data_IF_337084054283
#
_entry.id   IF_337084054283
#
_cell.length_a   1.000
_cell.length_b   1.000
_cell.length_c   1.000
_cell.angle_alpha   90.00
_cell.angle_beta   90.00
_cell.angle_gamma   90.00
#
_symmetry.space_group_name_H-M   'P 1'
#
loop_
_entity.id
_entity.type
_entity.pdbx_description
1 polymer ?
#
# COMPACT_ATOMS: atom_id res chain seq x y z
N UNK A 1 -4.89 18.33 -8.56
CA UNK A 1 -4.46 18.59 -7.72
C UNK A 1 -5.54 18.03 -6.23
N UNK A 2 -4.58 17.65 -5.39
CA UNK A 2 -5.10 18.05 -3.76
C UNK A 2 -4.80 18.79 -3.11
N UNK A 3 -5.34 19.50 -2.35
CA UNK A 3 -5.06 21.10 -1.66
C UNK A 3 -5.86 21.01 -0.71
N UNK A 4 -5.49 21.23 0.87
CA UNK A 4 -6.15 21.52 1.92
C UNK A 4 -5.90 22.70 2.31
N UNK A 5 -7.67 23.19 2.18
CA UNK A 5 -7.77 25.60 2.16
C UNK A 5 -8.69 24.92 3.37
N UNK A 6 -8.24 26.12 4.39
CA UNK A 6 -9.84 26.54 5.41
C UNK A 6 -10.52 25.29 6.07
N UNK A 7 -9.08 24.00 6.41
CA UNK A 7 -10.16 23.09 6.80
C UNK A 7 -10.57 22.04 5.97
N UNK A 8 -10.87 22.15 4.82
CA UNK A 8 -11.19 21.36 3.89
C UNK A 8 -10.34 20.85 3.03
N UNK A 9 -10.75 19.34 2.37
CA UNK A 9 -9.87 19.14 1.62
C UNK A 9 -10.91 19.17 0.21
N UNK A 10 -9.71 19.66 -0.74
CA UNK A 10 -10.06 19.61 -2.64
C UNK A 10 -9.78 18.76 -3.31
N UNK A 11 -10.39 18.33 -4.48
CA UNK A 11 -9.72 17.37 -5.50
C UNK A 11 -9.69 17.99 -6.70
N UNK A 12 -9.39 18.49 -7.56
CA UNK A 12 -9.13 19.71 -8.23
C UNK A 12 -10.43 20.71 -8.31
N UNK A 13 -10.10 21.31 -7.05
CA UNK A 13 -10.53 22.61 -7.09
C UNK A 13 -12.41 22.07 -6.11
N UNK A 14 -12.73 21.06 -6.26
CA UNK A 14 -13.70 20.54 -6.00
C UNK A 14 -13.82 20.06 -4.43
N UNK A 15 -14.38 19.85 -3.43
CA UNK A 15 -14.73 19.65 -2.13
C UNK A 15 -14.83 18.30 -2.39
N UNK A 16 -14.38 17.34 -1.04
CA UNK A 16 -14.65 15.89 -0.98
C UNK A 16 -14.53 15.75 1.03
N UNK A 17 -15.53 14.57 1.29
CA UNK A 17 -14.60 14.22 2.59
C UNK A 17 -14.03 12.89 2.12
N UNK A 18 -13.00 12.62 3.22
CA UNK A 18 -12.57 11.35 3.02
C UNK A 18 -13.21 10.54 4.11
N UNK A 19 -13.45 9.46 3.59
CA UNK A 19 -14.10 8.36 4.30
C UNK A 19 -13.47 7.36 4.03
N UNK A 20 -12.09 6.50 5.00
CA UNK A 20 -11.05 6.06 4.77
C UNK A 20 -11.37 4.61 5.56
N UNK A 21 -11.11 3.33 4.96
CA UNK A 21 -10.67 2.57 5.89
C UNK A 21 -9.14 2.16 5.93
N UNK A 22 -8.47 1.31 6.95
CA UNK A 22 -7.02 0.88 7.17
C UNK A 22 -7.16 -0.57 6.34
N UNK A 23 -6.32 -0.84 5.62
CA UNK A 23 -6.65 -2.01 5.33
C UNK A 23 -5.32 -2.95 5.66
N UNK A 24 -4.40 -3.51 6.66
CA UNK A 24 -3.48 -3.81 7.53
C UNK A 24 -2.53 -4.94 6.99
N UNK A 25 -1.47 -5.54 7.25
CA UNK A 25 -1.08 -6.42 6.57
C UNK A 25 0.43 -6.59 5.96
N UNK A 26 0.21 -5.83 4.78
CA UNK A 26 1.09 -5.70 3.84
C UNK A 26 2.66 -4.93 4.85
N UNK A 27 2.52 -4.05 5.72
CA UNK A 27 3.52 -3.83 6.65
C UNK A 27 4.45 -4.53 7.61
N UNK A 28 3.59 -5.98 8.12
CA UNK A 28 3.95 -6.65 8.82
C UNK A 28 5.36 -7.82 7.90
N UNK A 29 5.23 -8.93 8.47
CA UNK A 29 6.06 -10.02 7.45
C UNK A 29 5.76 -10.81 6.54
N UNK A 30 4.06 -10.64 6.65
CA UNK A 30 3.50 -11.18 5.15
C UNK A 30 3.17 -10.66 3.84
N UNK A 31 4.35 -9.36 3.93
CA UNK A 31 4.60 -8.43 3.00
C UNK A 31 2.96 -7.84 1.96
N UNK A 32 2.03 -8.65 2.44
CA UNK A 32 0.90 -8.76 1.53
C UNK A 32 -0.33 -8.09 2.96
N UNK A 33 -1.51 -7.32 2.16
CA UNK A 33 -2.60 -7.34 3.39
C UNK A 33 -3.37 -8.64 3.89
N UNK A 34 -3.78 -8.56 4.58
CA UNK A 34 -4.18 -9.65 5.59
C UNK A 34 -5.52 -10.01 4.53
N UNK A 35 -5.95 -10.96 4.21
CA UNK A 35 -7.51 -11.36 4.18
C UNK A 35 -7.20 -12.00 2.33
N UNK A 36 -6.06 -11.82 1.48
CA UNK A 36 -5.58 -12.60 0.37
C UNK A 36 -5.49 -14.18 0.20
N UNK A 37 -5.68 -14.60 1.65
CA UNK A 37 -6.09 -16.05 1.32
C UNK A 37 -7.41 -16.65 1.07
N UNK A 38 -8.54 -15.44 1.70
CA UNK A 38 -9.84 -16.23 1.72
C UNK A 38 -10.19 -15.20 0.58
N UNK A 39 -9.99 -13.96 -0.29
CA UNK A 39 -10.95 -13.22 -1.00
C UNK A 39 -9.74 -12.94 -1.72
N UNK A 40 -10.34 -12.86 -3.16
CA UNK A 40 -9.65 -11.63 -3.81
C UNK A 40 -9.41 -10.00 -3.57
N UNK A 41 -8.37 -9.47 -4.28
CA UNK A 41 -8.39 -8.05 -3.67
C UNK A 41 -9.86 -7.43 -4.00
N UNK A 42 -9.95 -7.70 -5.96
CA UNK A 42 -11.39 -7.26 -5.73
C UNK A 42 -12.57 -7.16 -4.68
N UNK A 43 -12.86 -8.54 -4.41
CA UNK A 43 -13.68 -8.86 -3.63
C UNK A 43 -13.99 -7.91 -2.29
N UNK A 44 -12.87 -7.63 -1.92
CA UNK A 44 -12.26 -6.87 -0.39
C UNK A 44 -12.36 -5.61 -0.60
N UNK A 45 -12.35 -5.01 -1.98
CA UNK A 45 -12.55 -3.33 -2.33
C UNK A 45 -13.78 -3.29 -2.69
N UNK A 46 -14.45 -4.18 -3.53
CA UNK A 46 -16.10 -4.05 -3.58
C UNK A 46 -16.86 -3.75 -2.32
N UNK A 47 -16.51 -4.60 -1.33
CA UNK A 47 -16.87 -4.82 0.12
C UNK A 47 -16.45 -3.00 0.91
N UNK A 48 -15.87 -2.60 0.30
CA UNK A 48 -15.33 -1.05 0.70
C UNK A 48 -16.27 -0.20 -0.13
N UNK A 49 -16.24 -0.09 -1.14
CA UNK A 49 -17.08 0.82 -2.01
C UNK A 49 -18.62 1.04 -1.96
N UNK A 50 -19.31 -0.25 -1.76
CA UNK A 50 -20.70 -1.17 -1.27
C UNK A 50 -21.27 -0.71 0.16
N UNK A 51 -20.26 -0.42 1.37
CA UNK A 51 -20.00 0.40 2.32
C UNK A 51 -20.24 1.99 2.49
N UNK A 52 -20.06 2.71 1.29
CA UNK A 52 -19.87 4.11 1.35
C UNK A 52 -18.74 4.16 1.46
N UNK A 53 -17.66 3.60 1.63
CA UNK A 53 -16.11 4.00 1.99
C UNK A 53 -15.39 5.01 0.31
N UNK A 54 -14.82 6.24 0.31
CA UNK A 54 -14.17 6.30 -1.03
C UNK A 54 -12.57 6.09 -0.73
N UNK A 55 -11.79 6.02 0.23
CA UNK A 55 -10.68 6.05 0.67
C UNK A 55 -9.81 4.46 1.43
N UNK A 56 -9.01 4.50 1.45
CA UNK A 56 -8.02 3.03 1.70
C UNK A 56 -6.49 3.62 2.41
N UNK A 57 -6.03 3.84 3.45
CA UNK A 57 -4.79 3.88 3.99
C UNK A 57 -4.29 2.20 3.94
N UNK A 58 -3.04 2.02 3.13
CA UNK A 58 -2.68 1.05 2.92
C UNK A 58 -0.82 1.33 3.47
N UNK A 59 -0.94 0.23 4.67
CA UNK A 59 0.29 0.31 5.48
C UNK A 59 1.25 -0.38 5.10
N UNK A 60 2.39 -0.15 5.33
CA UNK A 60 3.98 -0.64 4.22
C UNK A 60 5.09 -0.55 5.60
N UNK A 61 6.15 -0.97 5.48
CA UNK A 61 7.32 -0.43 5.90
C UNK A 61 8.51 -0.43 5.23
N UNK A 62 9.64 0.11 5.45
CA UNK A 62 10.61 0.53 5.33
C UNK A 62 11.75 -0.21 4.77
N UNK A 63 11.86 -1.14 5.33
CA UNK A 63 12.73 -2.57 4.96
C UNK A 63 12.18 -2.95 3.93
N UNK A 64 10.87 -3.06 3.53
CA UNK A 64 10.72 -4.31 3.01
C UNK A 64 10.78 -3.16 1.36
N UNK A 65 10.41 -2.12 1.32
CA UNK A 65 10.65 -0.97 0.56
C UNK A 65 12.05 -1.06 -0.10
N UNK A 66 13.03 -1.10 0.82
CA UNK A 66 14.49 -1.09 0.36
C UNK A 66 14.64 -2.45 -0.49
N UNK A 67 14.31 -3.46 0.61
CA UNK A 67 14.52 -5.25 -0.31
C UNK A 67 14.17 -5.10 -1.06
N UNK A 68 13.04 -4.57 -1.58
CA UNK A 68 11.90 -4.84 -2.72
C UNK A 68 11.89 -6.18 -3.04
N UNK A 69 11.49 -7.15 -2.45
CA UNK A 69 11.89 -8.80 -2.65
C UNK A 69 10.11 -8.93 -3.20
N UNK A 70 10.30 -10.05 -3.66
CA UNK A 70 8.87 -10.84 -3.89
C UNK A 70 8.38 -11.30 -2.86
N UNK A 71 6.99 -11.24 -3.19
CA UNK A 71 5.82 -11.58 -2.00
C UNK A 71 6.02 -12.80 -1.45
N UNK A 72 5.93 -13.76 -0.66
CA UNK A 72 5.93 -14.71 -0.43
C UNK A 72 4.27 -15.04 -0.79
N UNK A 73 4.50 -16.38 -1.96
CA UNK A 73 3.56 -17.33 -2.45
C UNK A 73 2.73 -17.34 -1.23
N UNK A 74 2.80 -18.31 -0.17
CA UNK A 74 1.92 -18.72 0.80
C UNK A 74 0.81 -17.19 1.52
N UNK A 75 1.47 -15.93 1.35
CA UNK A 75 0.65 -15.11 1.76
C UNK A 75 -0.80 -14.99 1.32
N UNK A 76 -0.71 -15.24 0.21
CA UNK A 76 -2.52 -15.01 -0.45
C UNK A 76 -2.36 -16.48 -1.07
N UNK A 77 -3.51 -16.67 -1.84
CA UNK A 77 -3.92 -17.54 -2.82
C UNK A 77 -3.41 -17.38 -4.21
N UNK A 78 -3.21 -18.16 -5.49
CA UNK A 78 -2.67 -17.53 -6.41
C UNK A 78 -4.00 -17.25 -7.15
N UNK A 79 -4.64 -18.80 -7.16
CA UNK A 79 -6.05 -19.28 -7.88
C UNK A 79 -7.12 -17.61 -7.10
N UNK A 80 -7.02 -16.86 -6.57
CA UNK A 80 -7.70 -15.61 -6.14
C UNK A 80 -7.16 -14.05 -6.43
N UNK A 81 -5.61 -14.09 -6.55
CA UNK A 81 -5.05 -12.94 -6.66
C UNK A 81 -4.14 -13.40 -8.05
N UNK A 82 -4.34 -14.15 -8.85
CA UNK A 82 -3.10 -14.14 -10.12
C UNK A 82 -2.04 -13.15 -10.16
N UNK A 83 -2.62 -11.50 -10.20
CA UNK A 83 -2.21 -10.45 -10.34
C UNK A 83 -1.34 -10.06 -9.45
N UNK A 84 -0.90 -10.95 -8.57
CA UNK A 84 0.35 -11.23 -7.46
C UNK A 84 1.57 -12.20 -7.98
N UNK A 85 1.61 -12.83 -8.75
CA UNK A 85 2.21 -13.95 -9.37
C UNK A 85 3.03 -13.29 -10.89
N UNK A 86 4.78 -13.27 -10.85
CA UNK A 86 5.18 -13.01 -11.31
C UNK A 86 5.16 -14.38 -12.78
N UNK A 87 4.71 -13.53 -13.54
CA UNK A 87 4.18 -14.26 -15.08
C UNK A 87 5.55 -14.90 -15.77
N UNK A 88 6.52 -13.94 -15.67
CA UNK A 88 8.15 -13.80 -15.93
C UNK A 88 9.13 -14.81 -15.25
N UNK A 89 8.75 -15.48 -14.48
CA UNK A 89 9.09 -16.65 -13.85
C UNK A 89 9.65 -17.84 -13.95
N UNK A 90 10.59 -18.15 -14.07
CA UNK A 90 10.15 -19.19 -14.69
C UNK A 90 10.09 -20.82 -13.08
N UNK A 91 9.68 -20.05 -11.99
CA UNK A 91 8.83 -20.64 -11.04
C UNK A 91 8.15 -20.46 -10.28
N UNK A 92 7.15 -20.72 -9.59
CA UNK A 92 6.05 -20.03 -9.32
C UNK A 92 6.66 -19.19 -8.10
N UNK A 93 6.31 -17.67 -8.36
CA UNK A 93 7.11 -16.62 -7.68
C UNK A 93 5.76 -15.10 -7.58
N UNK A 94 6.04 -14.72 -6.61
CA UNK A 94 4.92 -13.59 -6.06
C UNK A 94 5.43 -12.31 -7.04
N UNK A 95 5.01 -11.10 -6.85
CA UNK A 95 5.65 -10.31 -7.72
C UNK A 95 6.38 -9.14 -6.69
N UNK A 96 7.75 -8.50 -6.97
CA UNK A 96 8.19 -7.23 -6.12
C UNK A 96 7.21 -6.33 -5.35
N UNK A 97 7.82 -6.81 -3.90
CA UNK A 97 7.12 -5.87 -2.82
C UNK A 97 6.11 -4.21 -3.34
N UNK A 98 6.97 -3.24 -4.27
CA UNK A 98 6.55 -2.00 -4.57
C UNK A 98 5.83 -2.38 -5.79
N UNK A 99 5.92 -3.59 -6.38
CA UNK A 99 4.95 -3.85 -7.16
C UNK A 99 3.82 -4.45 -6.74
N UNK A 100 3.73 -4.79 -6.04
CA UNK A 100 2.33 -5.66 -5.53
C UNK A 100 1.37 -4.10 -4.56
N UNK A 101 2.46 -3.70 -3.85
CA UNK A 101 1.60 -2.03 -3.67
C UNK A 101 1.06 -1.07 -4.91
N UNK A 102 1.37 -1.23 -5.91
CA UNK A 102 1.11 -1.01 -7.42
C UNK A 102 -0.50 -1.28 -7.59
N UNK A 103 -0.22 -2.97 -7.53
CA UNK A 103 -1.25 -3.85 -7.53
C UNK A 103 -2.71 -3.02 -6.89
N UNK A 104 -2.69 -3.14 -5.82
CA UNK A 104 -3.25 -2.65 -4.96
C UNK A 104 -3.82 -1.32 -5.24
N UNK A 105 -2.82 -0.33 -5.46
CA UNK A 105 -3.47 1.29 -5.75
C UNK A 105 -3.91 1.13 -7.17
N UNK A 106 -3.86 0.74 -8.00
CA UNK A 106 -4.60 0.24 -9.90
C UNK A 106 -5.67 -0.28 -8.89
N UNK A 107 -5.91 -1.69 -8.63
CA UNK A 107 -7.11 -2.57 -7.91
C UNK A 107 -8.49 -1.26 -7.62
N UNK A 108 -7.92 -0.77 -6.44
CA UNK A 108 -7.88 1.12 -5.83
C UNK A 108 -9.19 1.88 -6.79
N UNK A 109 -8.26 2.32 -7.65
CA UNK A 109 -8.28 3.10 -8.86
C UNK A 109 -9.52 2.90 -9.40
N UNK A 110 -9.55 1.64 -10.25
CA UNK A 110 -10.24 1.19 -10.79
C UNK A 110 -11.69 1.17 -10.21
N UNK A 111 -11.99 1.01 -8.87
CA UNK A 111 -12.96 1.63 -8.13
C UNK A 111 -13.04 2.91 -7.55
N UNK A 112 -12.76 3.80 -7.95
CA UNK A 112 -12.69 4.92 -7.97
C UNK A 112 -11.93 5.39 -6.02
N UNK A 113 -11.54 4.33 -5.52
CA UNK A 113 -11.08 5.11 -4.15
C UNK A 113 -9.54 5.04 -4.32
N UNK A 114 -9.80 6.53 -3.17
CA UNK A 114 -8.24 7.35 -3.28
C UNK A 114 -7.47 6.41 -2.39
N UNK A 115 -6.36 6.73 -2.78
CA UNK A 115 -4.98 5.46 -1.17
C UNK A 115 -4.21 7.02 -0.82
N UNK A 116 -4.44 6.42 0.35
CA UNK A 116 -3.07 7.03 1.47
C UNK A 116 -2.02 6.00 1.37
N UNK A 117 -1.08 5.99 0.81
CA UNK A 117 0.56 4.93 1.40
C UNK A 117 1.05 5.68 2.96
N UNK A 118 0.96 4.49 3.80
CA UNK A 118 1.93 4.84 5.08
C UNK A 118 2.62 4.10 5.11
N UNK A 119 4.42 4.67 5.63
CA UNK A 119 4.63 4.49 6.12
C UNK A 119 4.32 3.85 7.89
N UNK A 120 4.20 2.56 7.96
CA UNK A 120 3.50 2.15 9.67
C UNK A 120 4.59 1.50 9.83
N UNK A 121 5.82 1.09 10.02
CA UNK A 121 6.85 0.54 10.64
C UNK A 121 8.25 0.56 9.90
N UNK A 122 9.24 0.88 10.64
CA UNK A 122 10.63 0.88 10.19
C UNK A 122 10.68 -0.40 9.82
N UNK A 123 10.80 -1.49 9.92
CA UNK A 123 10.79 -3.30 9.58
C UNK A 123 9.76 -3.92 9.72
N UNK A 124 9.62 -5.00 9.25
CA UNK A 124 8.57 -5.59 9.59
C UNK A 124 7.88 -5.80 10.86
N UNK A 125 8.63 -6.48 11.96
CA UNK A 125 8.63 -6.82 13.12
C UNK A 125 8.85 -5.69 14.13
N UNK A 126 9.04 -4.06 13.69
CA UNK A 126 9.15 -3.05 14.67
C UNK A 126 7.59 -2.74 14.63
N UNK A 127 7.27 -2.85 16.16
CA UNK A 127 5.71 -2.49 16.86
C UNK A 127 5.87 -2.55 18.12
N UNK A 128 5.43 -1.14 18.85
CA UNK A 128 5.83 0.24 18.07
C UNK A 128 6.80 0.80 17.92
N UNK A 129 8.16 -0.06 17.49
CA UNK A 129 9.31 0.25 17.35
C UNK A 129 10.02 0.70 18.76
N UNK A 130 10.69 1.71 18.60
CA UNK A 130 11.14 2.47 19.53
C UNK A 130 10.54 4.20 19.83
N UNK A 131 9.86 4.18 18.54
CA UNK A 131 8.82 5.49 19.25
C UNK A 131 9.42 6.77 18.14
N UNK A 132 10.49 6.31 17.64
CA UNK A 132 10.88 7.14 16.57
C UNK A 132 10.64 6.57 14.83
N UNK A 133 10.76 7.85 14.32
CA UNK A 133 10.77 7.07 12.62
C UNK A 133 11.42 6.93 12.22
N UNK A 134 12.86 6.61 13.11
CA UNK A 134 13.91 6.24 12.32
C UNK A 134 14.72 5.17 13.51
N UNK A 135 15.94 4.59 12.85
CA UNK A 135 16.64 3.92 13.81
C UNK A 135 18.48 3.49 13.17
N UNK A 136 18.97 2.78 14.43
CA UNK A 136 19.99 2.33 14.06
C UNK A 136 20.60 1.41 12.80
N UNK A 137 19.18 0.81 12.50
CA UNK A 137 19.08 -0.16 10.90
C UNK A 137 18.40 1.04 9.83
N UNK A 138 17.59 1.75 10.36
CA UNK A 138 16.99 2.62 9.45
C UNK A 138 17.55 3.96 9.72
N UNK A 139 18.63 4.39 9.51
CA UNK A 139 19.12 5.85 9.98
C UNK A 139 17.88 7.03 9.26
N UNK A 140 18.11 8.18 9.33
CA UNK A 140 17.54 9.42 8.75
C UNK A 140 17.43 9.33 7.26
N UNK A 141 18.65 9.48 7.35
CA UNK A 141 18.90 9.64 5.96
C UNK A 141 18.23 8.50 4.68
N UNK A 142 18.69 7.58 5.14
CA UNK A 142 17.60 6.19 4.54
C UNK A 142 16.04 6.37 4.82
N UNK A 143 15.27 6.52 5.44
CA UNK A 143 14.07 7.15 5.35
C UNK A 143 13.52 7.88 4.43
N UNK A 144 14.51 9.31 4.10
CA UNK A 144 14.26 10.22 3.23
C UNK A 144 14.00 9.65 2.00
N UNK A 145 15.62 9.07 2.15
CA UNK A 145 15.66 7.89 0.38
C UNK A 145 14.51 7.44 -0.05
N UNK A 146 13.71 6.40 0.99
CA UNK A 146 12.90 5.82 0.85
C UNK A 146 11.67 6.57 0.57
N UNK A 147 11.21 8.06 0.92
CA UNK A 147 9.95 8.64 0.33
C UNK A 147 10.56 9.04 -0.79
N UNK A 148 11.52 9.37 -1.37
CA UNK A 148 12.03 9.32 -3.09
C UNK A 148 11.32 8.35 -3.65
N UNK A 149 11.70 7.01 -3.20
CA UNK A 149 11.61 5.98 -3.75
C UNK A 149 9.80 5.85 -4.03
N UNK A 150 9.34 5.91 -2.76
CA UNK A 150 7.66 5.98 -3.06
C UNK A 150 6.85 6.67 -3.80
N UNK A 151 7.78 8.32 -3.85
CA UNK A 151 7.11 8.98 -4.50
C UNK A 151 7.53 9.06 -5.95
N UNK A 152 8.35 8.93 -6.54
CA UNK A 152 8.65 8.35 -7.72
C UNK A 152 7.74 7.19 -8.44
N UNK A 153 8.03 5.60 -7.49
CA UNK A 153 7.26 5.01 -7.96
C UNK A 153 5.51 5.06 -8.13
N UNK A 154 5.16 5.88 -7.25
CA UNK A 154 3.47 6.61 -6.89
C UNK A 154 2.93 7.86 -7.82
N UNK A 155 3.77 8.58 -8.31
CA UNK A 155 3.71 9.79 -8.82
C UNK A 155 2.51 9.81 -9.76
N UNK A 156 2.64 9.10 -10.78
CA UNK A 156 1.68 8.95 -11.65
C UNK A 156 0.16 7.67 -11.12
N UNK A 157 0.04 7.78 -10.69
CA UNK A 157 -0.88 7.07 -9.74
C UNK A 157 -2.09 8.04 -9.39
N UNK A 158 -3.40 8.44 -9.78
CA UNK A 158 -4.08 9.53 -9.81
C UNK A 158 -4.56 9.51 -8.14
N UNK A 159 -5.08 8.37 -7.82
CA UNK A 159 -5.89 8.44 -6.64
C UNK A 159 -5.06 7.82 -5.49
N UNK A 160 -3.75 7.95 -5.55
CA UNK A 160 -2.34 8.32 -4.41
C UNK A 160 -2.23 9.97 -4.60
N UNK A 161 -3.34 10.09 -3.28
CA UNK A 161 -3.04 11.72 -2.57
C UNK A 161 -2.23 12.16 -1.49
N UNK A 162 -1.18 10.96 -0.90
CA UNK A 162 -0.83 11.23 0.37
C UNK A 162 0.19 9.99 0.21
#
# INVERSE_FOLDING_TARGET
AFEARDGELFANGQPFLLRGINWFGSESELSVPYGLRERSIGDLLDVVTDSGFNALRLLFNWRSVQANRETPVPSFRPSLNPELLDDSAAIIAGIPYLAMLRVLVRKAAERGLLVLLTNHRLTPTAWPGNGLWYSSEIPERQVLRNWEVISSAFCNEWNVFA
#
